data_IF_666083521646
#
_entry.id   IF_666083521646
#
_cell.length_a   1.000
_cell.length_b   1.000
_cell.length_c   1.000
_cell.angle_alpha   90.00
_cell.angle_beta   90.00
_cell.angle_gamma   90.00
#
_symmetry.space_group_name_H-M   'P 1'
#
loop_
_entity.id
_entity.type
_entity.pdbx_description
1 polymer ?
#
# COMPACT_ATOMS: atom_id res chain seq x y z
N UNK A 1 -19.36 -1.48 9.88
CA UNK A 1 -19.29 -2.73 8.42
C UNK A 1 -18.10 -2.05 7.81
N UNK A 2 -16.88 -2.46 7.96
CA UNK A 2 -15.80 -2.18 7.29
C UNK A 2 -15.17 -2.37 5.94
N UNK A 3 -14.86 -2.28 4.66
CA UNK A 3 -15.14 -2.47 3.41
C UNK A 3 -13.93 -3.34 3.51
N UNK A 4 -13.75 -4.47 2.50
CA UNK A 4 -12.22 -5.00 1.82
C UNK A 4 -12.12 -4.64 0.82
N UNK A 5 -10.77 -4.00 0.22
CA UNK A 5 -10.62 -3.98 -1.11
C UNK A 5 -9.84 -5.59 -1.20
N UNK A 6 -10.25 -5.45 -2.56
CA UNK A 6 -9.98 -6.87 -3.08
C UNK A 6 -8.85 -6.64 -4.75
N UNK A 7 -7.92 -6.58 -4.57
CA UNK A 7 -6.91 -6.54 -6.12
C UNK A 7 -6.49 -8.04 -6.73
N UNK A 8 -6.84 -7.88 -8.19
CA UNK A 8 -6.51 -8.56 -8.63
C UNK A 8 -5.56 -8.86 -9.56
N UNK A 9 -4.63 -8.87 -9.85
CA UNK A 9 -3.33 -8.58 -10.80
C UNK A 9 -3.29 -7.53 -11.12
N UNK A 10 -3.49 -6.31 -10.13
CA UNK A 10 -2.94 -5.52 -10.60
C UNK A 10 -2.14 -4.40 -10.12
N UNK A 11 -1.46 -3.38 -10.47
CA UNK A 11 0.24 -3.00 -10.10
C UNK A 11 0.32 -2.08 -8.85
N UNK A 12 1.00 -2.05 -8.21
CA UNK A 12 1.60 -1.74 -6.86
C UNK A 12 1.19 -0.29 -6.95
N UNK A 13 1.38 0.69 -8.31
CA UNK A 13 1.17 2.02 -7.71
C UNK A 13 -0.72 1.95 -7.93
N UNK A 14 -1.30 1.34 -8.59
CA UNK A 14 -2.90 1.33 -8.38
C UNK A 14 -3.25 0.80 -7.20
N UNK A 15 -2.20 0.26 -6.32
CA UNK A 15 -2.97 -0.43 -5.14
C UNK A 15 -2.54 0.82 -4.23
N UNK A 16 -1.27 1.79 -4.46
CA UNK A 16 -1.10 2.75 -3.57
C UNK A 16 -1.69 3.36 -3.70
N UNK A 17 -2.40 3.94 -5.24
CA UNK A 17 -3.40 5.36 -5.32
C UNK A 17 -4.73 4.73 -4.63
N UNK A 18 -4.88 3.27 -4.64
CA UNK A 18 -6.48 3.26 -3.97
C UNK A 18 -6.25 3.19 -2.38
N UNK A 19 -5.17 2.97 -1.50
CA UNK A 19 -5.08 3.12 0.01
C UNK A 19 -5.05 4.52 -0.05
N UNK A 20 -4.68 5.45 -0.87
CA UNK A 20 -4.62 7.01 -0.49
C UNK A 20 -5.70 7.54 -0.69
N UNK A 21 -6.83 6.93 -1.08
CA UNK A 21 -7.89 7.62 -0.84
C UNK A 21 -8.60 7.41 0.64
N UNK A 22 -8.10 6.18 1.12
CA UNK A 22 -8.19 6.22 2.77
C UNK A 22 -7.47 6.24 3.73
N UNK A 23 -6.39 6.72 3.69
CA UNK A 23 -5.22 6.89 4.40
C UNK A 23 -5.40 8.72 4.56
N UNK A 24 -5.27 8.96 5.68
CA UNK A 24 -5.07 9.97 6.85
C UNK A 24 -3.96 10.50 6.71
N UNK A 25 -3.28 10.90 5.27
CA UNK A 25 -1.60 10.97 4.97
C UNK A 25 -0.67 10.99 4.23
N UNK A 26 0.26 10.59 4.11
CA UNK A 26 1.10 10.80 2.47
C UNK A 26 1.73 9.60 2.44
N UNK A 27 1.58 9.13 1.59
CA UNK A 27 2.31 7.82 0.81
C UNK A 27 2.85 7.91 -0.54
N UNK A 28 4.24 7.89 -0.20
CA UNK A 28 5.29 7.92 -1.11
C UNK A 28 6.06 6.99 -1.90
N UNK A 29 5.56 6.53 -3.79
CA UNK A 29 6.37 5.84 -3.81
C UNK A 29 7.66 6.35 -3.96
N UNK A 30 8.85 5.38 -3.88
CA UNK A 30 9.67 6.94 -3.87
C UNK A 30 10.91 5.75 -5.32
N UNK A 31 10.82 4.56 -5.34
CA UNK A 31 11.73 3.47 -5.97
C UNK A 31 10.57 3.38 -7.45
N UNK A 32 10.78 3.89 -8.39
CA UNK A 32 10.06 3.71 -9.42
C UNK A 32 9.64 2.18 -9.91
N UNK A 33 10.58 1.51 -9.98
CA UNK A 33 10.55 -0.03 -10.08
C UNK A 33 9.25 -0.81 -9.90
N UNK A 34 9.28 -0.14 -7.89
CA UNK A 34 7.97 -0.56 -7.64
C UNK A 34 6.64 -0.82 -8.46
N UNK A 35 6.60 0.10 -9.18
CA UNK A 35 5.32 0.57 -9.57
C UNK A 35 4.35 -0.56 -10.54
N UNK A 36 5.90 -1.14 -11.16
CA UNK A 36 5.28 -2.40 -12.19
C UNK A 36 4.62 -4.09 -10.97
N UNK A 37 5.15 -3.79 -10.07
CA UNK A 37 4.91 -5.32 -8.81
C UNK A 37 3.55 -5.35 -9.18
N UNK A 38 3.34 -6.85 -9.33
CA UNK A 38 1.70 -7.10 -9.28
C UNK A 38 1.33 -7.46 -7.70
N UNK A 39 -0.21 -7.22 -7.70
CA UNK A 39 -0.34 -7.57 -6.38
C UNK A 39 -1.72 -8.13 -6.44
N UNK A 40 -2.18 -9.44 -5.78
CA UNK A 40 -3.23 -9.73 -5.73
C UNK A 40 -3.55 -10.28 -4.25
N UNK A 41 -4.79 -10.41 -3.68
CA UNK A 41 -5.12 -9.91 -2.26
C UNK A 41 -6.47 -9.19 -1.75
N UNK A 42 -6.78 -9.85 -1.09
CA UNK A 42 -7.76 -9.28 0.04
C UNK A 42 -7.48 -8.40 1.29
N UNK A 43 -7.77 -7.05 1.13
CA UNK A 43 -6.76 -6.64 2.53
C UNK A 43 -8.00 -5.66 3.30
N UNK A 44 -7.71 -5.36 4.40
CA UNK A 44 -9.05 -4.89 5.30
C UNK A 44 -8.85 -3.45 5.33
N UNK A 45 -9.95 -2.80 5.14
CA UNK A 45 -9.57 -0.88 5.00
C UNK A 45 -10.03 -0.58 6.32
N UNK A 46 -9.44 -1.48 7.54
CA UNK A 46 -10.05 -0.79 9.15
C UNK A 46 -8.83 -0.29 9.51
N UNK A 47 -7.62 -0.50 8.81
CA UNK A 47 -6.49 0.24 8.96
C UNK A 47 -5.77 0.15 7.69
N UNK A 48 -5.06 1.41 7.03
CA UNK A 48 -4.47 1.29 5.67
C UNK A 48 -2.91 1.14 6.10
N UNK A 49 -2.65 1.47 6.95
CA UNK A 49 -1.34 1.17 7.56
C UNK A 49 -1.18 -0.52 7.94
N UNK A 50 -1.72 -1.38 8.48
CA UNK A 50 -1.73 -2.27 8.63
C UNK A 50 -1.65 -3.10 6.62
N UNK A 51 -2.06 -2.43 5.95
CA UNK A 51 -2.11 -2.97 4.63
C UNK A 51 -0.97 -2.73 3.84
N UNK A 52 -0.64 -1.63 4.19
CA UNK A 52 0.85 -1.35 3.29
C UNK A 52 2.26 -1.94 4.10
N UNK A 53 1.98 -2.50 5.62
CA UNK A 53 3.15 -3.32 6.42
C UNK A 53 2.68 -5.12 5.98
N UNK A 54 1.23 -5.40 5.54
CA UNK A 54 1.22 -6.64 4.87
C UNK A 54 1.72 -6.84 3.46
N UNK A 55 1.71 -5.82 2.71
CA UNK A 55 2.26 -5.82 1.24
C UNK A 55 3.73 -5.88 1.28
N UNK A 56 4.16 -5.52 2.46
CA UNK A 56 6.24 -5.48 2.53
C UNK A 56 6.20 -6.94 2.99
N UNK A 57 5.08 -7.90 3.25
CA UNK A 57 5.66 -9.49 4.10
C UNK A 57 5.27 -10.49 2.54
N UNK A 58 4.84 -9.92 1.27
CA UNK A 58 4.22 -10.28 0.68
C UNK A 58 5.33 -10.30 -0.99
N UNK A 59 5.40 -9.28 -0.76
CA UNK A 59 6.51 -8.42 -1.78
C UNK A 59 7.29 -7.95 -1.38
N UNK A 60 8.39 -7.86 -2.53
CA UNK A 60 9.76 -7.59 -2.10
C UNK A 60 10.02 -5.70 -2.05
N UNK A 61 9.03 -5.54 -1.18
CA UNK A 61 9.48 -4.00 -0.79
C UNK A 61 9.62 -3.93 0.38
N UNK A 62 10.42 -2.41 0.03
CA UNK A 62 10.38 -2.10 1.66
C UNK A 62 9.58 -1.12 2.33
N UNK A 63 9.52 -0.79 3.67
CA UNK A 63 8.53 0.58 4.16
C UNK A 63 8.97 1.44 4.99
N UNK A 64 9.30 2.82 5.41
CA UNK A 64 10.03 3.55 6.09
C UNK A 64 8.59 4.44 6.00
N UNK A 65 8.64 4.76 8.03
CA UNK A 65 7.33 6.12 8.17
C UNK A 65 8.18 6.74 9.38
N UNK A 66 7.93 8.06 8.52
CA UNK A 66 8.90 9.20 8.90
C UNK A 66 8.56 10.05 10.23
N UNK A 67 6.94 9.74 9.76
CA UNK A 67 6.19 10.47 10.75
C UNK A 67 4.57 9.62 11.17
N UNK A 68 3.59 10.04 11.78
CA UNK A 68 2.74 9.51 11.97
C UNK A 68 1.53 9.58 11.01
N UNK A 69 1.78 10.28 9.76
CA UNK A 69 1.52 10.23 8.47
C UNK A 69 2.17 10.52 7.07
N UNK A 70 3.30 10.28 7.37
CA UNK A 70 4.41 9.93 6.49
C UNK A 70 4.75 8.44 5.87
N UNK A 71 4.58 7.83 5.14
CA UNK A 71 5.06 6.45 4.43
C UNK A 71 5.32 6.61 3.17
N UNK A 72 6.98 6.00 3.16
CA UNK A 72 7.80 5.91 1.93
C UNK A 72 8.14 4.50 1.96
N UNK A 73 7.55 3.96 0.48
CA UNK A 73 7.96 2.64 0.00
C UNK A 73 8.89 3.06 -1.29
N UNK A 74 9.98 1.97 -0.93
CA UNK A 74 11.46 1.66 -1.53
C UNK A 74 11.82 0.27 -1.80
#
# INVERSE_FOLDING_TARGET
>A
MRGRLVFDNVSLEQVVTEIRRYHNGLIILWNPALANIRVSGSYNLSDTTAILTTLTQTLPIHLTRLTDRLVILF
#
